data_IF_275716302691
#
_entry.id   IF_275716302691
#
_cell.length_a   1.000
_cell.length_b   1.000
_cell.length_c   1.000
_cell.angle_alpha   90.00
_cell.angle_beta   90.00
_cell.angle_gamma   90.00
#
_symmetry.space_group_name_H-M   'P 1'
#
loop_
_entity.id
_entity.type
_entity.pdbx_description
1 polymer ?
#
# COMPACT_ATOMS: atom_id res chain seq x y z
N UNK A 1 -9.91 41.47 -18.60
CA UNK A 1 -9.46 40.12 -19.38
C UNK A 1 -8.67 39.40 -17.97
N UNK A 2 -8.87 38.92 -17.07
CA UNK A 2 -8.21 38.41 -16.12
C UNK A 2 -9.17 37.28 -15.43
N UNK A 3 -9.00 36.06 -16.02
CA UNK A 3 -9.90 34.86 -15.64
C UNK A 3 -9.00 33.31 -15.47
N UNK A 4 -7.56 33.39 -16.27
CA UNK A 4 -7.36 32.27 -16.94
C UNK A 4 -6.77 31.10 -16.32
N UNK A 5 -6.37 31.40 -15.14
CA UNK A 5 -4.71 30.39 -14.60
C UNK A 5 -5.36 29.77 -13.31
N UNK A 6 -6.19 30.58 -12.62
CA UNK A 6 -6.73 30.07 -10.87
C UNK A 6 -7.12 28.47 -10.65
N UNK A 7 -8.13 28.61 -12.18
CA UNK A 7 -8.35 26.70 -12.13
C UNK A 7 -7.71 25.66 -12.07
N UNK A 8 -6.84 25.54 -12.65
CA UNK A 8 -6.17 24.18 -13.39
C UNK A 8 -4.78 24.31 -12.23
N UNK A 9 -4.56 25.57 -10.77
CA UNK A 9 -3.55 25.01 -9.74
C UNK A 9 -4.28 25.68 -8.81
N UNK A 10 -5.47 25.17 -8.21
CA UNK A 10 -6.22 25.80 -7.13
C UNK A 10 -5.87 24.67 -6.22
N UNK A 11 -5.75 25.18 -4.90
CA UNK A 11 -5.72 23.75 -3.75
C UNK A 11 -6.64 22.61 -3.94
N UNK A 12 -8.06 22.71 -4.15
CA UNK A 12 -8.87 21.42 -4.49
C UNK A 12 -8.70 20.77 -5.27
N UNK A 13 -7.58 21.27 -6.26
CA UNK A 13 -7.18 20.05 -7.59
C UNK A 13 -6.54 19.51 -7.22
N UNK A 14 -5.27 19.91 -6.60
CA UNK A 14 -3.88 19.54 -5.33
C UNK A 14 -4.27 18.22 -4.69
N UNK A 15 -5.71 18.10 -3.53
CA UNK A 15 -5.92 17.65 -3.14
C UNK A 15 -6.51 16.37 -3.59
N UNK A 16 -7.26 16.73 -4.77
CA UNK A 16 -7.97 15.31 -5.55
C UNK A 16 -6.89 14.70 -6.26
N UNK A 17 -5.86 15.60 -6.49
CA UNK A 17 -4.40 14.77 -7.24
C UNK A 17 -3.67 13.69 -6.17
N UNK A 18 -3.88 14.71 -4.99
CA UNK A 18 -2.86 13.98 -3.67
C UNK A 18 -3.80 12.69 -3.78
N UNK A 19 -5.23 12.71 -3.47
CA UNK A 19 -6.36 11.46 -3.11
C UNK A 19 -6.23 10.33 -4.30
N UNK A 20 -5.87 10.84 -5.05
CA UNK A 20 -5.62 9.82 -6.15
C UNK A 20 -4.55 8.89 -6.48
N UNK A 21 -3.13 9.52 -5.61
CA UNK A 21 -2.23 8.96 -5.63
C UNK A 21 -1.94 8.33 -4.70
N UNK A 22 -2.62 8.75 -3.51
CA UNK A 22 -2.89 8.01 -2.52
C UNK A 22 -3.26 6.65 -2.63
N UNK A 23 -4.34 6.39 -3.55
CA UNK A 23 -5.04 5.33 -3.85
C UNK A 23 -3.79 4.43 -4.72
N UNK A 24 -3.73 4.91 -5.93
CA UNK A 24 -2.09 4.55 -6.30
C UNK A 24 -1.60 3.49 -5.71
N UNK A 25 -0.60 4.36 -4.28
CA UNK A 25 0.67 4.05 -3.18
C UNK A 25 -0.34 2.47 -2.46
N UNK A 26 -1.62 2.65 -2.22
CA UNK A 26 -2.32 1.82 -1.24
C UNK A 26 -2.26 0.42 -2.38
N UNK A 27 -2.75 0.35 -3.23
CA UNK A 27 -2.83 -0.31 -4.27
C UNK A 27 -1.99 -1.05 -4.70
N UNK A 28 -0.31 -0.41 -5.25
CA UNK A 28 0.97 -0.70 -4.94
C UNK A 28 1.52 -1.35 -3.87
N UNK A 29 1.07 -0.63 -2.94
CA UNK A 29 1.68 -1.25 -1.94
C UNK A 29 0.71 -3.11 -1.28
N UNK A 30 -0.03 -2.89 -1.29
CA UNK A 30 -0.98 -4.29 -1.29
C UNK A 30 -0.32 -5.27 -2.37
N UNK A 31 -0.17 -4.76 -3.64
CA UNK A 31 0.45 -5.83 -4.73
C UNK A 31 2.04 -6.12 -4.34
N UNK A 32 2.85 -4.87 -3.71
CA UNK A 32 4.46 -5.34 -3.49
C UNK A 32 4.24 -6.58 -1.68
N UNK A 33 3.12 -6.44 -1.10
CA UNK A 33 2.67 -7.22 0.04
C UNK A 33 2.84 -8.50 -0.55
N UNK A 34 1.67 -8.55 -1.42
CA UNK A 34 1.41 -10.32 -2.05
C UNK A 34 2.45 -10.62 -2.43
N UNK A 35 3.40 -9.97 -3.30
CA UNK A 35 4.56 -11.09 -4.13
C UNK A 35 5.68 -10.92 -2.84
N UNK A 36 6.05 -9.98 -2.28
CA UNK A 36 6.66 -10.64 -0.77
C UNK A 36 6.43 -11.30 -0.28
N UNK A 37 5.44 -12.08 0.29
CA UNK A 37 4.73 -13.32 1.10
C UNK A 37 4.41 -14.10 -0.19
N UNK A 38 4.97 -14.19 -1.48
CA UNK A 38 4.64 -15.38 -2.48
C UNK A 38 6.05 -15.72 -2.18
N UNK A 39 7.61 -14.78 -2.53
CA UNK A 39 8.52 -15.20 -2.43
C UNK A 39 9.41 -15.38 -1.22
N UNK A 40 8.28 -15.17 0.02
CA UNK A 40 8.41 -15.71 1.64
C UNK A 40 8.34 -17.17 1.33
N UNK A 41 7.15 -18.06 0.98
CA UNK A 41 6.73 -18.93 0.67
C UNK A 41 7.78 -19.86 -0.27
N UNK A 42 7.82 -19.28 -1.11
CA UNK A 42 9.02 -20.27 -2.08
C UNK A 42 10.50 -20.20 -1.55
N UNK A 43 10.86 -19.17 -0.89
CA UNK A 43 12.18 -19.14 0.15
C UNK A 43 12.03 -20.36 0.76
N UNK A 44 10.85 -21.03 1.93
CA UNK A 44 10.19 -21.82 2.51
C UNK A 44 10.20 -23.09 2.35
N UNK A 45 9.66 -23.38 0.26
CA UNK A 45 9.18 -24.31 -0.18
C UNK A 45 11.09 -25.28 -0.25
N UNK A 46 11.83 -24.17 -0.63
CA UNK A 46 13.43 -24.99 -0.97
C UNK A 46 13.64 -25.03 0.34
N UNK A 47 13.46 -25.09 1.43
CA UNK A 47 13.87 -25.18 2.91
C UNK A 47 15.56 -23.76 3.34
N UNK A 48 14.81 -22.79 2.72
CA UNK A 48 15.60 -21.52 3.00
C UNK A 48 15.25 -20.54 4.11
N UNK A 49 14.97 -19.98 5.13
CA UNK A 49 14.68 -18.98 6.05
C UNK A 49 13.76 -18.04 5.15
N UNK A 50 12.93 -17.92 5.37
CA UNK A 50 11.84 -16.90 5.02
C UNK A 50 11.86 -15.07 5.09
N UNK A 51 13.63 -14.64 5.70
CA UNK A 51 13.97 -13.68 5.02
C UNK A 51 15.47 -13.84 4.91
N UNK A 52 15.72 -12.32 4.43
CA UNK A 52 17.60 -12.03 3.63
C UNK A 52 17.72 -11.42 4.11
N UNK A 53 18.68 -10.69 5.00
CA UNK A 53 19.35 -9.79 5.59
C UNK A 53 20.09 -9.24 4.53
N UNK A 54 20.59 -9.45 3.83
CA UNK A 54 21.23 -8.92 2.58
C UNK A 54 20.22 -8.30 1.55
N UNK A 55 19.18 -8.76 1.28
CA UNK A 55 17.95 -8.42 0.49
C UNK A 55 17.49 -7.38 1.01
N UNK A 56 17.20 -7.72 2.18
CA UNK A 56 16.31 -6.30 3.29
C UNK A 56 17.25 -5.29 3.52
N UNK A 57 18.04 -5.06 3.81
CA UNK A 57 19.29 -4.18 3.77
C UNK A 57 19.54 -3.18 2.40
N UNK A 58 19.29 -4.22 1.26
CA UNK A 58 19.34 -3.80 -0.23
C UNK A 58 17.85 -3.12 -0.35
N UNK A 59 17.34 -3.26 0.05
CA UNK A 59 15.15 -2.70 -0.06
C UNK A 59 15.93 -1.48 0.96
N UNK A 60 16.45 -1.19 2.28
CA UNK A 60 16.49 -0.12 3.07
C UNK A 60 16.98 0.86 2.01
N UNK A 61 18.31 0.35 1.66
CA UNK A 61 19.31 1.54 0.78
C UNK A 61 18.18 1.79 -0.64
N UNK A 62 17.46 1.12 -1.41
CA UNK A 62 16.85 1.98 -2.40
C UNK A 62 16.05 2.61 -1.98
N UNK A 63 15.14 2.27 -0.64
CA UNK A 63 14.20 3.38 -0.52
C UNK A 63 14.70 4.25 0.49
N UNK A 64 15.96 4.54 0.77
CA UNK A 64 16.69 5.66 1.11
C UNK A 64 17.45 6.39 0.32
N UNK A 65 17.82 5.98 -0.76
CA UNK A 65 18.51 6.95 -1.99
C UNK A 65 17.11 7.39 -2.66
N UNK A 66 16.31 6.66 -2.90
CA UNK A 66 15.29 7.52 -3.39
C UNK A 66 14.47 8.42 -2.48
N UNK A 67 14.51 8.38 -1.48
CA UNK A 67 13.19 9.02 -0.59
C UNK A 67 14.07 10.05 0.42
N UNK A 68 15.52 10.04 0.83
CA UNK A 68 16.30 10.56 1.67
C UNK A 68 15.87 9.53 3.19
N UNK A 69 16.05 9.84 4.10
CA UNK A 69 16.19 9.08 5.78
C UNK A 69 14.86 8.92 6.11
N UNK A 70 13.45 9.32 5.28
CA UNK A 70 11.83 9.01 5.65
C UNK A 70 11.96 7.87 4.71
N UNK A 71 12.67 7.36 3.50
CA UNK A 71 12.75 6.28 2.67
C UNK A 71 13.60 4.94 3.59
N UNK A 72 13.94 5.27 4.51
CA UNK A 72 14.35 4.16 5.02
C UNK A 72 13.65 3.30 6.17
N UNK A 73 12.63 4.79 6.62
CA UNK A 73 10.95 4.23 7.70
C UNK A 73 10.61 3.67 7.01
N UNK A 74 9.72 4.15 5.63
CA UNK A 74 8.62 3.34 4.69
C UNK A 74 9.37 2.25 4.35
N UNK A 75 10.57 1.43 3.95
CA UNK A 75 11.43 0.00 3.84
C UNK A 75 10.75 -0.36 4.61
N UNK A 76 10.76 -0.26 6.31
CA UNK A 76 11.09 -0.67 7.54
C UNK A 76 9.12 -1.53 7.64
N UNK A 77 8.69 -0.15 7.04
CA UNK A 77 6.60 -0.48 7.04
C UNK A 77 6.41 -1.47 6.21
N UNK A 78 7.28 -1.23 4.91
CA UNK A 78 6.53 -2.64 3.97
C UNK A 78 6.82 -4.12 4.16
N UNK A 79 8.33 -4.29 4.69
CA UNK A 79 8.95 -5.03 5.14
C UNK A 79 7.75 -5.78 6.21
N UNK A 80 7.62 -4.82 7.21
CA UNK A 80 6.55 -5.53 8.32
C UNK A 80 5.32 -5.92 7.56
N UNK A 81 5.07 -5.22 6.97
CA UNK A 81 3.57 -5.72 6.10
C UNK A 81 3.79 -7.19 5.31
N UNK A 82 5.02 -7.55 5.25
CA UNK A 82 4.91 -8.81 4.10
C UNK A 82 5.14 -10.09 5.12
N UNK A 83 5.37 -9.53 6.62
CA UNK A 83 5.30 -10.39 7.75
C UNK A 83 4.17 -10.33 8.54
N UNK A 84 3.20 -9.65 8.65
CA UNK A 84 2.35 -9.67 9.36
C UNK A 84 0.90 -10.49 8.64
N UNK A 85 0.13 -11.42 9.39
CA UNK A 85 -1.21 -11.90 8.73
C UNK A 85 -1.60 -10.80 7.88
N UNK A 86 -2.48 -11.22 6.46
CA UNK A 86 -3.21 -10.07 5.68
C UNK A 86 -4.26 -10.16 6.67
N UNK A 87 -4.71 -8.62 6.76
CA UNK A 87 -6.03 -8.28 7.40
C UNK A 87 -7.00 -9.08 6.31
N UNK A 88 -8.39 -9.95 7.58
CA UNK A 88 -9.43 -10.64 6.64
C UNK A 88 -9.99 -9.63 5.68
N UNK A 89 -9.92 -9.93 4.24
CA UNK A 89 -11.16 -9.24 3.46
C UNK A 89 -12.35 -8.48 4.29
N UNK A 90 -12.55 -6.97 3.71
CA UNK A 90 -13.59 -6.62 4.86
C UNK A 90 -14.54 -6.67 3.96
N UNK A 91 -15.53 -7.91 5.32
CA UNK A 91 -16.84 -8.69 4.99
C UNK A 91 -17.56 -7.79 3.73
N UNK A 92 -17.91 -8.37 3.33
CA UNK A 92 -18.75 -7.66 1.92
C UNK A 92 -19.97 -7.24 2.49
N UNK A 93 -20.55 -5.70 1.99
CA UNK A 93 -21.81 -5.15 2.73
C UNK A 93 -22.77 -6.22 3.52
N UNK A 94 -23.13 -6.45 4.04
CA UNK A 94 -24.03 -7.37 4.17
C UNK A 94 -25.71 -6.66 3.36
N UNK A 95 -26.11 -7.46 2.49
CA UNK A 95 -26.81 -6.94 1.91
C UNK A 95 -28.29 -6.90 3.02
N UNK A 96 -28.53 -5.51 3.32
CA UNK A 96 -29.83 -5.53 4.44
C UNK A 96 -30.90 -5.83 3.53
N UNK A 97 -31.05 -6.96 3.58
CA UNK A 97 -32.28 -8.24 3.47
C UNK A 97 -33.62 -7.41 4.02
N UNK A 98 -34.41 -6.55 3.67
CA UNK A 98 -35.82 -6.19 3.53
C UNK A 98 -36.66 -7.23 4.01
N UNK A 99 -36.56 -6.91 5.50
CA UNK A 99 -37.66 -7.89 6.00
C UNK A 99 -38.87 -6.60 6.76
N UNK A 100 -39.70 -5.87 6.56
CA UNK A 100 -41.19 -6.55 6.08
C UNK A 100 -41.72 -7.34 7.04
N UNK A 101 -42.32 -6.74 8.23
CA UNK A 101 -43.57 -7.16 9.05
C UNK A 101 -44.51 -5.81 9.31
N UNK A 102 -45.53 -5.56 8.44
CA UNK A 102 -46.47 -4.98 8.34
C UNK A 102 -46.58 -5.14 10.02
N UNK A 103 -47.26 -4.44 10.96
CA UNK A 103 -48.62 -4.40 12.13
C UNK A 103 -49.25 -3.41 12.62
#
# INVERSE_FOLDING_TARGET
MNGGVGGLDSPARHRSRIHELDRDIARLIRLRTAEDRRLQDARRAVGHPRTDLAWENAVLRGYQEALGPAGAQLALLLLGLGRSTPPKPAAEPEERTKEHTST
#
